data_IF_458229084579
#
_entry.id   IF_458229084579
#
_cell.length_a   1.000
_cell.length_b   1.000
_cell.length_c   1.000
_cell.angle_alpha   90.00
_cell.angle_beta   90.00
_cell.angle_gamma   90.00
#
_symmetry.space_group_name_H-M   'P 1'
#
loop_
_entity.id
_entity.type
_entity.pdbx_description
1 polymer ?
#
# COMPACT_ATOMS: atom_id res chain seq x y z
N UNK A 1 26.56 -5.11 -11.19
CA UNK A 1 25.42 -4.91 -12.15
C UNK A 1 25.47 -3.28 -11.33
N UNK A 2 25.61 -1.86 -11.73
CA UNK A 2 25.83 -0.73 -11.72
C UNK A 2 24.33 -0.31 -10.97
N UNK A 3 24.17 0.55 -9.95
CA UNK A 3 23.05 1.24 -9.12
C UNK A 3 22.28 1.92 -10.25
N UNK A 4 22.46 2.29 -11.17
CA UNK A 4 22.23 3.02 -12.13
C UNK A 4 21.00 2.64 -13.37
N UNK A 5 21.58 1.00 -13.38
CA UNK A 5 21.18 -0.11 -13.86
C UNK A 5 20.38 -0.49 -13.12
N UNK A 6 19.90 -0.84 -11.87
CA UNK A 6 19.22 -1.09 -11.44
C UNK A 6 18.10 -0.59 -11.06
N UNK A 7 18.36 1.04 -11.00
CA UNK A 7 16.79 1.64 -10.95
C UNK A 7 16.69 2.01 -12.47
N UNK A 8 17.09 2.00 -13.38
CA UNK A 8 16.32 2.22 -14.44
C UNK A 8 15.64 0.74 -14.91
N UNK A 9 16.06 -0.02 -14.96
CA UNK A 9 15.65 -1.40 -14.72
C UNK A 9 14.30 -1.15 -13.91
N UNK A 10 14.17 -0.80 -12.54
CA UNK A 10 13.25 -1.02 -11.44
C UNK A 10 11.93 0.01 -12.60
N UNK A 11 12.31 1.20 -12.15
CA UNK A 11 11.11 2.32 -13.12
C UNK A 11 10.96 1.97 -14.43
N UNK A 12 11.32 0.56 -15.63
CA UNK A 12 10.89 0.30 -16.72
C UNK A 12 10.06 -1.03 -16.60
N UNK A 13 10.52 -1.43 -15.14
CA UNK A 13 9.10 -2.53 -14.93
C UNK A 13 8.14 -2.46 -14.46
N UNK A 14 8.71 -1.36 -13.27
CA UNK A 14 7.19 -1.01 -12.02
C UNK A 14 6.57 0.75 -12.39
N UNK A 15 7.48 1.28 -13.40
CA UNK A 15 7.20 2.61 -13.28
C UNK A 15 7.34 3.38 -11.89
N UNK A 16 7.44 4.75 -12.37
CA UNK A 16 8.23 5.68 -11.03
C UNK A 16 7.65 5.71 -9.47
N UNK A 17 5.55 5.60 -9.68
CA UNK A 17 5.22 5.30 -8.53
C UNK A 17 5.42 4.31 -7.32
N UNK A 18 4.89 2.73 -8.20
CA UNK A 18 5.61 1.79 -6.99
C UNK A 18 7.14 2.12 -6.51
N UNK A 19 8.26 2.28 -7.74
CA UNK A 19 9.28 2.10 -6.85
C UNK A 19 9.48 3.50 -5.60
N UNK A 20 9.19 4.44 -6.12
CA UNK A 20 9.00 5.43 -4.84
C UNK A 20 7.96 5.30 -3.69
N UNK A 21 7.11 4.83 -3.79
CA UNK A 21 6.31 4.38 -2.60
C UNK A 21 6.96 3.02 -1.62
N UNK A 22 7.34 1.97 -2.34
CA UNK A 22 8.37 1.18 -1.92
C UNK A 22 9.32 1.94 -0.83
N UNK A 23 10.11 2.83 -1.64
CA UNK A 23 11.13 3.77 -1.49
C UNK A 23 10.86 4.50 -0.26
N UNK A 24 10.04 4.87 0.09
CA UNK A 24 9.52 6.18 1.28
C UNK A 24 8.66 5.74 1.90
N UNK A 25 7.91 4.30 1.52
CA UNK A 25 7.12 4.31 2.62
C UNK A 25 6.91 2.86 3.15
N UNK A 26 7.50 1.59 2.74
CA UNK A 26 7.63 0.74 2.85
C UNK A 26 9.25 0.66 3.68
N UNK A 27 10.34 0.98 2.60
CA UNK A 27 11.57 0.94 2.97
C UNK A 27 12.09 1.50 4.39
N UNK A 28 11.62 2.60 4.26
CA UNK A 28 12.36 3.27 6.01
C UNK A 28 11.99 2.87 7.06
N UNK A 29 10.63 1.86 7.68
CA UNK A 29 10.00 1.52 8.39
C UNK A 29 10.84 0.79 9.54
N UNK A 30 12.54 -0.25 8.61
CA UNK A 30 13.33 -0.92 9.49
C UNK A 30 14.45 0.13 8.88
N UNK A 31 15.29 -0.14 9.78
CA UNK A 31 16.88 0.63 9.84
C UNK A 31 17.76 -0.64 9.36
N UNK A 32 18.34 -0.95 8.15
CA UNK A 32 18.93 -1.35 7.80
C UNK A 32 20.19 -1.86 7.80
N UNK A 33 20.99 -3.04 8.09
CA UNK A 33 22.58 -2.75 8.54
C UNK A 33 23.46 -2.17 7.42
N UNK A 34 24.52 -2.16 7.06
CA UNK A 34 25.78 -1.80 6.31
C UNK A 34 26.28 0.03 6.26
N UNK A 35 27.28 0.04 5.58
CA UNK A 35 27.62 1.65 5.13
C UNK A 35 27.15 1.98 4.42
N UNK A 36 26.33 1.35 3.70
CA UNK A 36 25.54 1.95 2.05
C UNK A 36 24.65 2.56 2.43
N UNK A 37 24.30 3.62 1.68
CA UNK A 37 22.44 4.47 1.11
C UNK A 37 21.23 3.94 1.07
N UNK A 38 20.74 4.22 2.43
CA UNK A 38 19.45 3.27 2.81
C UNK A 38 18.46 3.04 1.08
N UNK A 39 18.52 4.01 0.33
CA UNK A 39 17.70 4.15 -1.21
C UNK A 39 18.47 3.35 -2.09
N UNK A 40 19.87 3.02 -2.29
CA UNK A 40 20.47 1.73 -2.77
C UNK A 40 20.11 0.33 -2.01
N UNK A 41 20.31 0.28 -0.80
CA UNK A 41 19.95 -1.00 -0.51
C UNK A 41 18.54 -1.24 -0.17
N UNK A 42 17.26 -0.49 -0.20
CA UNK A 42 16.22 -0.45 -0.85
C UNK A 42 15.73 -1.17 -2.26
N UNK A 43 16.78 -0.26 -3.39
CA UNK A 43 16.69 -0.36 -4.80
C UNK A 43 16.80 -1.96 -5.32
N UNK A 44 17.98 -2.08 -4.36
CA UNK A 44 18.64 -3.24 -4.35
C UNK A 44 17.62 -4.84 -3.89
N UNK A 45 16.95 -4.54 -2.92
CA UNK A 45 16.29 -5.57 -2.23
C UNK A 45 14.28 -5.66 -3.18
N UNK A 46 14.26 -4.54 -3.60
CA UNK A 46 12.91 -4.46 -4.55
C UNK A 46 13.50 -4.76 -6.21
N UNK A 47 14.53 -4.51 -6.35
CA UNK A 47 15.14 -5.71 -7.90
C UNK A 47 15.46 -7.29 -7.31
N UNK A 48 15.22 -7.87 -6.40
CA UNK A 48 15.41 -8.74 -5.57
C UNK A 48 13.84 -9.52 -5.74
N UNK A 49 13.18 -8.93 -5.36
CA UNK A 49 11.69 -9.29 -5.10
C UNK A 49 10.77 -9.45 -6.41
N UNK A 50 11.44 -8.37 -7.64
CA UNK A 50 10.55 -8.64 -9.17
C UNK A 50 11.27 -9.72 -10.02
N UNK A 51 12.87 -10.01 -9.86
CA UNK A 51 13.44 -10.52 -10.47
C UNK A 51 13.64 -12.18 -10.26
N UNK A 52 13.47 -11.91 -9.02
CA UNK A 52 14.06 -13.90 -7.94
C UNK A 52 15.70 -14.37 -8.09
N UNK A 53 16.39 -12.83 -8.39
CA UNK A 53 17.87 -12.97 -8.18
C UNK A 53 18.30 -13.43 -7.10
N UNK A 54 19.43 -14.71 -7.61
CA UNK A 54 20.30 -15.71 -6.24
C UNK A 54 21.18 -14.11 -5.25
N UNK A 55 21.38 -14.83 -4.42
CA UNK A 55 22.59 -13.70 -3.67
C UNK A 55 23.97 -13.34 -4.79
N UNK A 56 24.50 -14.27 -4.93
CA UNK A 56 25.69 -14.03 -5.86
C UNK A 56 25.50 -12.91 -6.82
N UNK A 57 24.39 -12.91 -7.79
CA UNK A 57 23.88 -11.83 -8.44
C UNK A 57 24.18 -10.93 -7.74
N UNK A 58 23.73 -10.21 -7.14
CA UNK A 58 23.53 -9.76 -5.81
C UNK A 58 24.79 -9.19 -5.59
N UNK A 59 26.12 -9.89 -5.65
CA UNK A 59 26.73 -9.71 -5.20
C UNK A 59 27.72 -8.46 -6.01
N UNK A 60 27.43 -8.66 -7.28
CA UNK A 60 28.09 -7.27 -8.63
C UNK A 60 27.79 -5.93 -7.86
N UNK A 61 26.60 -5.88 -6.84
CA UNK A 61 26.45 -4.37 -6.92
C UNK A 61 26.77 -4.01 -5.24
N UNK A 62 27.08 -5.09 -4.08
CA UNK A 62 26.99 -4.52 -2.93
C UNK A 62 27.80 -5.93 -2.60
N UNK A 63 28.76 -5.86 -1.92
CA UNK A 63 29.40 -7.31 -0.66
C UNK A 63 28.71 -7.65 -0.53
N UNK A 64 28.48 -9.72 -0.62
CA UNK A 64 27.76 -10.38 -0.29
C UNK A 64 27.39 -10.69 1.58
N UNK A 65 28.22 -9.86 1.69
CA UNK A 65 27.80 -9.94 3.84
C UNK A 65 26.75 -8.97 3.96
N UNK A 66 26.96 -7.94 3.45
CA UNK A 66 26.03 -6.57 3.06
C UNK A 66 24.66 -6.71 2.94
N UNK A 67 25.15 -7.58 1.61
CA UNK A 67 23.49 -8.17 1.19
C UNK A 67 22.93 -9.08 1.71
N UNK A 68 23.53 -10.21 2.31
CA UNK A 68 22.95 -11.29 3.39
C UNK A 68 22.19 -10.68 4.37
N UNK A 69 23.22 -9.42 5.47
CA UNK A 69 22.44 -8.80 6.41
C UNK A 69 21.05 -8.04 5.56
N UNK A 70 21.11 -7.59 4.81
CA UNK A 70 20.02 -6.78 4.66
C UNK A 70 19.16 -7.46 4.30
N UNK A 71 19.14 -8.54 3.29
CA UNK A 71 17.79 -9.73 2.98
C UNK A 71 17.65 -10.78 4.57
N UNK A 72 18.50 -10.92 4.71
CA UNK A 72 18.11 -11.60 6.06
C UNK A 72 17.59 -10.44 6.80
N UNK A 73 17.72 -9.33 7.28
CA UNK A 73 16.46 -8.30 8.03
C UNK A 73 15.57 -8.07 7.49
N UNK A 74 15.19 -7.81 6.24
CA UNK A 74 13.54 -7.60 5.30
C UNK A 74 12.80 -8.68 5.29
N UNK A 75 13.63 -10.05 5.38
CA UNK A 75 12.77 -11.24 4.62
C UNK A 75 12.57 -12.22 6.26
N UNK A 76 13.35 -12.18 6.89
CA UNK A 76 13.44 -13.23 8.26
C UNK A 76 12.93 -12.25 9.57
N UNK A 77 13.62 -11.05 9.29
CA UNK A 77 13.47 -10.63 11.16
C UNK A 77 12.22 -9.71 11.33
N UNK A 78 12.16 -8.69 9.93
CA UNK A 78 11.33 -8.00 9.36
C UNK A 78 10.39 -8.39 9.31
N UNK A 79 9.88 -9.41 8.52
CA UNK A 79 9.09 -9.81 7.69
C UNK A 79 7.39 -9.92 8.03
N UNK A 80 7.17 -9.79 9.29
CA UNK A 80 5.93 -9.85 9.91
C UNK A 80 5.63 -8.20 9.88
N UNK A 81 6.70 -7.19 10.60
CA UNK A 81 6.56 -5.89 9.95
C UNK A 81 6.28 -5.56 9.16
N UNK A 82 6.44 -5.50 7.84
CA UNK A 82 6.40 -4.88 6.37
C UNK A 82 5.29 -5.48 6.23
N UNK A 83 5.01 -6.91 6.10
CA UNK A 83 3.51 -7.44 6.12
C UNK A 83 2.10 -7.01 6.32
N UNK A 84 1.90 -6.95 7.57
CA UNK A 84 1.38 -5.78 8.38
C UNK A 84 1.04 -4.70 8.48
N UNK A 85 1.93 -3.75 7.51
CA UNK A 85 2.42 -2.61 7.21
C UNK A 85 1.66 -2.83 5.53
N UNK A 86 2.13 -3.36 4.49
CA UNK A 86 1.56 -3.13 3.37
C UNK A 86 -0.11 -3.85 3.48
N UNK A 87 -0.32 -4.87 4.53
CA UNK A 87 -1.59 -4.95 5.11
C UNK A 87 -2.27 -4.16 4.89
N UNK A 88 -2.21 -3.18 5.94
CA UNK A 88 -3.08 -2.48 6.28
C UNK A 88 -2.79 -1.04 5.02
N UNK A 89 -1.96 -0.82 4.59
CA UNK A 89 -1.57 0.37 3.00
C UNK A 89 -2.69 -0.18 2.14
N UNK A 90 -2.83 -1.36 2.43
CA UNK A 90 -3.78 -2.07 0.82
C UNK A 90 -5.28 -2.51 1.42
N UNK A 91 -5.49 -1.93 2.21
CA UNK A 91 -6.86 -2.09 2.84
C UNK A 91 -7.12 -0.87 2.74
N UNK A 92 -6.31 0.32 2.99
CA UNK A 92 -6.98 1.64 3.46
C UNK A 92 -6.37 2.60 2.17
N UNK A 93 -5.69 1.71 0.88
CA UNK A 93 -5.10 2.13 -0.51
C UNK A 93 -6.68 2.90 -1.17
N UNK A 94 -7.90 2.53 -0.82
CA UNK A 94 -8.60 3.22 -1.76
C UNK A 94 -9.81 3.88 -1.13
N UNK A 95 -9.72 3.81 0.35
CA UNK A 95 -9.66 4.62 1.53
C UNK A 95 -9.44 6.15 1.08
N UNK A 96 -8.23 6.33 0.95
CA UNK A 96 -8.00 7.91 0.78
C UNK A 96 -8.47 8.76 0.11
N UNK A 97 -9.27 9.71 0.78
CA UNK A 97 -10.11 11.28 0.91
C UNK A 97 -9.94 11.87 -0.48
N UNK A 98 -8.92 12.13 -0.87
CA UNK A 98 -8.33 12.47 -1.99
C UNK A 98 -8.73 11.68 -3.16
N UNK A 99 -8.44 10.23 -3.49
CA UNK A 99 -9.16 9.42 -4.44
C UNK A 99 -10.59 9.55 -4.47
N UNK A 100 -11.03 9.19 -3.37
CA UNK A 100 -12.69 9.30 -3.20
C UNK A 100 -12.92 10.30 -3.80
N UNK A 101 -12.52 11.86 -3.26
CA UNK A 101 -13.24 13.05 -4.42
C UNK A 101 -13.31 13.08 -5.07
N UNK A 102 -11.63 12.71 -5.99
CA UNK A 102 -11.52 12.86 -7.72
C UNK A 102 -12.59 11.71 -8.44
N UNK A 103 -12.30 10.24 -7.69
CA UNK A 103 -13.19 9.56 -8.44
C UNK A 103 -14.82 9.88 -8.35
N UNK A 104 -15.30 10.78 -7.63
CA UNK A 104 -16.71 11.25 -7.39
C UNK A 104 -16.77 12.64 -8.23
N UNK A 105 -15.70 13.07 -8.13
CA UNK A 105 -15.74 14.57 -9.13
C UNK A 105 -15.99 14.21 -10.49
N UNK A 106 -15.05 12.66 -11.18
CA UNK A 106 -14.97 11.84 -12.27
C UNK A 106 -16.53 11.53 -12.92
N UNK A 107 -17.33 10.53 -12.08
CA UNK A 107 -18.25 9.53 -12.19
C UNK A 107 -19.26 10.53 -12.00
N UNK A 108 -18.93 11.04 -10.69
CA UNK A 108 -21.03 11.76 -10.85
C UNK A 108 -21.59 12.43 -11.60
N UNK A 109 -23.02 12.26 -11.73
CA UNK A 109 -23.88 13.07 -12.81
C UNK A 109 -23.30 14.44 -12.47
N UNK A 110 -23.34 15.17 -13.12
CA UNK A 110 -23.42 16.95 -13.35
C UNK A 110 -24.54 17.50 -11.81
N UNK A 111 -24.17 18.21 -11.22
CA UNK A 111 -24.80 18.58 -9.90
C UNK A 111 -24.85 17.61 -8.59
N UNK A 112 -24.51 16.22 -8.66
CA UNK A 112 -24.02 15.52 -7.60
C UNK A 112 -23.02 16.00 -6.91
N UNK A 113 -22.85 16.73 -6.18
CA UNK A 113 -21.95 17.26 -5.47
C UNK A 113 -21.67 16.43 -3.83
N UNK A 114 -22.63 15.97 -3.20
CA UNK A 114 -22.47 16.41 -1.39
C UNK A 114 -22.68 15.03 -0.94
N UNK A 115 -22.92 13.64 -1.89
CA UNK A 115 -24.04 12.46 -1.28
C UNK A 115 -22.59 11.11 -1.49
N UNK A 116 -21.61 11.35 -2.01
CA UNK A 116 -20.70 10.80 -2.24
C UNK A 116 -19.71 10.08 -0.86
N UNK A 117 -19.66 11.40 0.25
CA UNK A 117 -19.03 10.94 1.71
C UNK A 117 -20.03 10.13 2.53
N UNK A 118 -21.16 9.44 2.14
CA UNK A 118 -22.31 9.06 3.09
C UNK A 118 -22.49 7.88 2.77
N UNK A 119 -22.25 7.05 1.06
CA UNK A 119 -22.56 5.77 0.82
C UNK A 119 -21.44 4.95 1.49
N UNK A 120 -19.95 5.19 1.76
CA UNK A 120 -19.09 4.21 1.98
C UNK A 120 -18.38 3.66 3.27
N UNK A 121 -19.88 3.44 4.05
CA UNK A 121 -19.64 3.39 5.23
C UNK A 121 -20.28 2.51 5.63
N UNK A 122 -21.77 2.40 5.26
CA UNK A 122 -23.08 1.37 5.92
C UNK A 122 -23.91 0.23 4.78
N UNK A 123 -23.67 0.29 3.85
CA UNK A 123 -24.69 -0.08 2.58
C UNK A 123 -24.15 -1.76 3.00
N UNK A 124 -23.22 -2.17 3.57
CA UNK A 124 -23.29 -3.67 3.58
C UNK A 124 -24.16 -4.93 4.48
N UNK A 125 -25.15 -3.81 4.89
CA UNK A 125 -26.44 -4.93 5.54
C UNK A 125 -27.58 -4.70 5.11
N UNK A 126 -27.65 -4.52 3.89
CA UNK A 126 -28.97 -4.57 2.84
C UNK A 126 -28.96 -5.09 1.92
N UNK A 127 -29.05 -6.91 2.79
CA UNK A 127 -28.94 -8.00 1.73
C UNK A 127 -29.93 -8.93 2.02
N UNK A 128 -31.23 -9.04 2.26
CA UNK A 128 -32.66 -9.93 1.88
C UNK A 128 -33.06 -10.29 3.16
N UNK A 129 -34.11 -10.14 3.16
CA UNK A 129 -35.27 -11.04 3.94
C UNK A 129 -36.20 -10.57 5.65
N UNK A 130 -36.70 -9.61 5.64
CA UNK A 130 -37.82 -9.46 6.66
C UNK A 130 -37.45 -8.54 7.89
N UNK A 131 -36.24 -7.79 7.92
CA UNK A 131 -36.47 -7.01 9.11
C UNK A 131 -36.80 -6.12 9.56
N UNK A 132 -37.71 -6.29 10.69
CA UNK A 132 -38.61 -4.56 10.74
C UNK A 132 -38.08 -3.30 11.43
N UNK A 133 -38.24 -2.73 10.56
CA UNK A 133 -37.47 -1.24 10.68
C UNK A 133 -37.32 -0.42 11.88
N UNK A 134 -38.18 -1.06 13.13
CA UNK A 134 -37.73 -0.65 14.45
C UNK A 134 -36.38 -1.03 15.28
N UNK A 135 -35.39 -1.77 14.60
CA UNK A 135 -34.34 -2.54 14.96
C UNK A 135 -33.46 -1.47 13.69
N UNK A 136 -33.30 -0.47 12.82
CA UNK A 136 -32.79 0.66 11.96
C UNK A 136 -32.79 1.60 13.00
N UNK A 137 -33.03 1.92 14.29
CA UNK A 137 -32.09 2.97 14.66
C UNK A 137 -31.00 3.99 14.84
N UNK A 138 -31.18 4.76 14.25
CA UNK A 138 -29.50 5.84 14.12
C UNK A 138 -29.69 6.61 15.46
N UNK A 139 -28.19 5.73 15.90
CA UNK A 139 -28.47 6.93 17.23
C UNK A 139 -27.50 8.42 17.06
N UNK A 140 -27.32 8.65 15.78
CA UNK A 140 -26.94 10.16 15.24
C UNK A 140 -27.88 10.68 15.10
N UNK A 141 -29.30 9.88 14.17
CA UNK A 141 -30.06 10.83 13.61
C UNK A 141 -31.43 10.81 14.89
N UNK A 142 -31.34 9.80 15.99
CA UNK A 142 -32.18 9.78 16.79
C UNK A 142 -33.43 9.13 16.37
N UNK A 143 -33.12 8.58 15.06
CA UNK A 143 -34.69 8.16 14.06
C UNK A 143 -34.00 7.15 13.43
N UNK A 144 -35.47 6.46 12.59
CA UNK A 144 -34.64 5.39 12.18
C UNK A 144 -33.85 5.90 10.56
N UNK A 145 -32.47 5.38 10.07
CA UNK A 145 -31.38 5.69 9.25
C UNK A 145 -32.43 5.91 7.85
N UNK A 146 -33.43 4.48 7.41
CA UNK A 146 -33.73 4.57 6.61
C UNK A 146 -35.09 5.94 6.39
N UNK A 147 -34.53 6.70 5.25
CA UNK A 147 -35.33 7.37 5.26
C UNK A 147 -36.47 7.10 3.57
N UNK A 148 -37.86 6.62 3.81
CA UNK A 148 -38.99 6.92 2.78
C UNK A 148 -38.01 6.78 1.40
#
# INVERSE_FOLDING_TARGET
MSISHLKDTLLKLLGAIPVFFFLTTIWPKCKYPGPYREVEKGLLILFNLIKGFSMEEMTSSMPRTSCHAIHAMFYKKEYTTHNKYIATCLSTMFSIITIRLTAAKEKNPPLFQHVTLHVDGHDTKAAYDGELQKEMYSYKLKKPGLRT
#
